data_IF_739054629419
#
_entry.id   IF_739054629419
#
_cell.length_a   1.000
_cell.length_b   1.000
_cell.length_c   1.000
_cell.angle_alpha   90.00
_cell.angle_beta   90.00
_cell.angle_gamma   90.00
#
_symmetry.space_group_name_H-M   'P 1'
#
loop_
_entity.id
_entity.type
_entity.pdbx_description
1 polymer ?
#
# COMPACT_ATOMS: atom_id res chain seq x y z
N UNK A 1 -38.69 6.06 -16.79
CA UNK A 1 -37.85 6.88 -17.90
C UNK A 1 -36.10 6.90 -17.36
N UNK A 2 -35.90 7.41 -15.96
CA UNK A 2 -34.35 7.38 -15.98
C UNK A 2 -33.68 6.18 -15.99
N UNK A 3 -34.04 4.82 -15.45
CA UNK A 3 -33.46 3.52 -15.69
C UNK A 3 -33.31 3.51 -17.21
N UNK A 4 -34.12 3.99 -18.62
CA UNK A 4 -33.66 3.20 -19.61
C UNK A 4 -32.55 4.31 -20.40
N UNK A 5 -32.65 5.27 -19.93
CA UNK A 5 -31.44 6.54 -20.08
C UNK A 5 -30.19 5.89 -20.05
N UNK A 6 -29.98 5.42 -18.61
CA UNK A 6 -29.22 5.26 -17.89
C UNK A 6 -28.28 3.83 -18.69
N UNK A 7 -28.98 3.33 -18.50
CA UNK A 7 -29.03 1.56 -19.67
C UNK A 7 -28.32 2.25 -20.90
N UNK A 8 -28.52 2.62 -21.71
CA UNK A 8 -28.79 3.35 -22.78
C UNK A 8 -26.93 4.03 -23.17
N UNK A 9 -26.51 4.75 -21.55
CA UNK A 9 -25.33 5.75 -21.96
C UNK A 9 -24.72 4.43 -21.73
N UNK A 10 -24.65 4.15 -20.85
CA UNK A 10 -23.47 3.16 -20.22
C UNK A 10 -23.19 1.84 -21.21
N UNK A 11 -24.18 1.45 -21.92
CA UNK A 11 -24.00 1.21 -23.56
C UNK A 11 -23.24 1.51 -24.20
N UNK A 12 -23.44 3.26 -24.30
CA UNK A 12 -22.91 4.50 -25.64
C UNK A 12 -21.39 4.49 -24.99
N UNK A 13 -21.03 4.35 -23.69
CA UNK A 13 -19.92 4.15 -23.13
C UNK A 13 -18.80 3.41 -23.24
N UNK A 14 -19.79 2.01 -23.35
CA UNK A 14 -19.00 0.70 -23.09
C UNK A 14 -18.42 0.43 -24.94
N UNK A 15 -19.38 0.53 -25.99
CA UNK A 15 -18.81 0.29 -27.33
C UNK A 15 -17.84 1.81 -27.74
N UNK A 16 -18.08 2.75 -26.96
CA UNK A 16 -16.76 3.68 -27.39
C UNK A 16 -16.02 3.08 -26.39
N UNK A 17 -15.03 2.49 -25.43
CA UNK A 17 -14.37 2.40 -24.81
C UNK A 17 -13.47 0.90 -25.92
N UNK A 18 -14.54 0.19 -26.16
CA UNK A 18 -14.20 -0.93 -27.31
C UNK A 18 -13.41 -0.08 -28.56
N UNK A 19 -14.40 0.01 -29.09
CA UNK A 19 -13.80 1.52 -29.80
C UNK A 19 -12.42 2.19 -29.89
N UNK A 20 -12.25 2.83 -28.76
CA UNK A 20 -10.71 3.32 -28.96
C UNK A 20 -9.93 2.20 -28.49
N UNK A 21 -9.91 0.84 -28.18
CA UNK A 21 -9.37 0.19 -27.87
C UNK A 21 -8.67 -0.51 -29.04
N UNK A 22 -9.61 -0.58 -30.05
CA UNK A 22 -9.18 -1.34 -31.15
C UNK A 22 -8.53 -0.53 -32.09
N UNK A 23 -7.79 0.86 -31.78
CA UNK A 23 -6.85 1.71 -32.01
C UNK A 23 -5.56 1.73 -31.67
N UNK A 24 -5.47 0.95 -29.94
CA UNK A 24 -4.33 0.75 -29.30
C UNK A 24 -3.61 0.11 -30.04
N UNK A 25 -2.41 -0.13 -29.95
CA UNK A 25 -1.15 -1.07 -30.23
C UNK A 25 -1.03 -2.36 -29.61
N UNK A 26 -1.33 -3.23 -30.16
CA UNK A 26 -1.21 -4.86 -29.57
C UNK A 26 -0.60 -4.63 -28.36
N UNK A 27 -0.46 -5.03 -27.45
CA UNK A 27 0.17 -5.08 -26.15
C UNK A 27 0.94 -6.55 -26.18
N UNK A 28 2.36 -6.40 -26.74
CA UNK A 28 2.84 -7.61 -26.69
C UNK A 28 3.06 -8.78 -25.72
N UNK A 29 2.62 -8.23 -24.17
CA UNK A 29 2.86 -8.44 -22.79
C UNK A 29 1.52 -9.44 -22.84
N UNK A 30 0.53 -9.27 -23.51
CA UNK A 30 -1.52 -9.58 -23.64
C UNK A 30 -1.23 -11.04 -23.19
N UNK A 31 -0.25 -11.90 -24.58
CA UNK A 31 -1.11 -12.65 -24.81
C UNK A 31 0.07 -13.90 -23.99
N UNK A 32 1.68 -13.28 -23.92
CA UNK A 32 1.92 -14.15 -22.99
C UNK A 32 1.41 -14.38 -21.13
N UNK A 33 1.00 -13.16 -21.02
CA UNK A 33 0.24 -13.18 -19.72
C UNK A 33 -1.09 -13.94 -19.12
N UNK A 34 -1.82 -13.93 -20.67
CA UNK A 34 -2.90 -15.08 -20.99
C UNK A 34 -2.51 -16.08 -20.49
N UNK A 35 -1.34 -16.71 -21.86
CA UNK A 35 -1.23 -17.97 -21.67
C UNK A 35 -0.45 -18.20 -20.28
N UNK A 36 0.22 -18.00 -19.51
CA UNK A 36 0.49 -17.54 -18.29
C UNK A 36 -0.48 -18.11 -17.14
N UNK A 37 -1.57 -17.24 -17.46
CA UNK A 37 -2.93 -17.47 -16.53
C UNK A 37 -3.77 -18.38 -16.60
N UNK A 38 -3.82 -19.09 -18.12
CA UNK A 38 -4.59 -20.12 -18.22
C UNK A 38 -4.22 -21.41 -17.87
N UNK A 39 -2.69 -21.60 -18.05
CA UNK A 39 -2.09 -22.38 -17.37
C UNK A 39 -1.77 -22.61 -15.91
N UNK A 40 -1.98 -21.80 -15.35
CA UNK A 40 -2.27 -21.46 -13.86
C UNK A 40 -3.57 -22.32 -13.46
N UNK A 41 -4.82 -21.99 -14.63
CA UNK A 41 -5.63 -22.55 -14.18
C UNK A 41 -5.97 -23.70 -14.42
N UNK A 42 -5.32 -24.17 -15.32
CA UNK A 42 -5.39 -25.71 -16.22
C UNK A 42 -4.45 -26.68 -15.28
N UNK A 43 -3.73 -26.19 -14.43
CA UNK A 43 -2.38 -26.84 -12.93
C UNK A 43 -3.44 -27.01 -12.09
N UNK A 44 -3.54 -25.96 -11.27
CA UNK A 44 -4.16 -25.63 -10.26
C UNK A 44 -5.43 -24.93 -9.46
N UNK A 45 -5.80 -26.35 -8.62
CA UNK A 45 -7.24 -25.83 -7.82
C UNK A 45 -7.56 -24.38 -7.73
N UNK A 46 -8.58 -23.47 -7.99
CA UNK A 46 -9.04 -22.53 -7.27
C UNK A 46 -8.51 -22.14 -5.56
N UNK A 47 -8.78 -23.09 -4.84
CA UNK A 47 -8.07 -23.55 -3.60
C UNK A 47 -6.24 -22.81 -3.67
N UNK A 48 -5.84 -23.98 -4.55
CA UNK A 48 -4.61 -23.17 -4.72
C UNK A 48 -4.05 -21.98 -4.44
N UNK A 49 -4.92 -21.60 -5.80
CA UNK A 49 -4.39 -20.33 -6.56
C UNK A 49 -4.95 -19.44 -5.47
N UNK A 50 -5.83 -19.70 -4.75
CA UNK A 50 -6.30 -18.59 -4.00
C UNK A 50 -5.83 -18.20 -2.75
N UNK A 51 -4.96 -19.49 -2.34
CA UNK A 51 -3.92 -19.34 -1.01
C UNK A 51 -2.82 -19.52 -1.30
N UNK A 52 -2.03 -20.00 -1.99
CA UNK A 52 -0.61 -20.15 -2.42
C UNK A 52 -0.62 -19.03 -3.24
N UNK A 53 -1.34 -19.04 -4.61
CA UNK A 53 -1.34 -18.13 -5.12
C UNK A 53 -0.50 -16.31 -4.56
N UNK A 54 -2.18 -16.36 -3.88
CA UNK A 54 -1.75 -15.06 -3.40
C UNK A 54 -1.10 -14.86 -2.35
N UNK A 55 -0.87 -15.96 -1.40
CA UNK A 55 0.64 -15.84 -0.38
C UNK A 55 2.09 -15.65 -1.28
N UNK A 56 2.02 -15.69 -2.51
CA UNK A 56 3.16 -15.76 -3.11
C UNK A 56 3.58 -14.68 -3.65
N UNK A 57 2.22 -14.25 -4.63
CA UNK A 57 2.08 -12.64 -4.47
C UNK A 57 2.70 -11.85 -3.48
N UNK A 58 1.81 -11.80 -2.32
CA UNK A 58 2.22 -11.43 -1.08
C UNK A 58 3.71 -11.23 -0.84
N UNK A 59 4.00 -12.40 -0.40
CA UNK A 59 5.59 -12.30 -0.28
C UNK A 59 6.65 -12.05 -1.08
N UNK A 60 6.55 -12.35 -1.99
CA UNK A 60 7.50 -12.10 -3.24
C UNK A 60 7.32 -10.43 -3.57
N UNK A 61 6.46 -9.63 -3.51
CA UNK A 61 5.87 -8.49 -3.65
C UNK A 61 6.74 -7.71 -2.50
N UNK A 62 6.45 -8.00 -1.16
CA UNK A 62 6.44 -7.69 0.12
C UNK A 62 8.30 -7.12 0.28
N UNK A 63 8.46 -8.65 0.04
CA UNK A 63 10.16 -8.68 0.08
C UNK A 63 11.22 -7.75 -1.17
N UNK A 64 10.59 -8.14 -2.59
CA UNK A 64 10.88 -7.08 -3.74
C UNK A 64 10.57 -5.79 -3.26
N UNK A 65 9.82 -5.29 -3.08
CA UNK A 65 9.13 -3.78 -2.94
C UNK A 65 10.50 -3.22 -1.34
N UNK A 66 11.09 -4.20 -0.33
CA UNK A 66 12.10 -3.90 0.65
C UNK A 66 13.52 -3.23 -0.24
N UNK A 67 13.17 -4.28 -1.08
CA UNK A 67 14.97 -4.37 -1.73
C UNK A 67 15.36 -3.14 -2.15
N UNK A 68 14.84 -2.07 -2.90
CA UNK A 68 15.14 -0.93 -3.15
C UNK A 68 15.93 -0.15 -1.59
N UNK A 69 15.59 -0.08 -0.67
CA UNK A 69 15.29 0.29 0.49
C UNK A 69 16.68 -0.39 1.39
N UNK A 70 16.37 -1.63 0.92
CA UNK A 70 18.04 -2.35 1.75
C UNK A 70 19.24 -2.03 1.05
N UNK A 71 19.10 -1.56 -0.31
CA UNK A 71 20.19 -1.63 -1.21
C UNK A 71 20.63 0.06 -0.90
N UNK A 72 20.22 1.01 -0.53
CA UNK A 72 20.31 2.27 -0.69
C UNK A 72 21.11 2.51 0.75
N UNK A 73 21.02 1.69 1.78
CA UNK A 73 21.86 1.45 3.32
C UNK A 73 23.32 1.33 2.45
N UNK A 74 23.53 0.99 1.24
CA UNK A 74 24.60 0.74 1.29
C UNK A 74 25.54 1.23 0.17
N UNK A 75 24.79 2.18 -0.46
CA UNK A 75 25.34 2.93 -1.78
C UNK A 75 25.71 4.64 -1.15
N UNK A 76 26.73 5.07 -0.71
CA UNK A 76 26.66 6.25 -0.18
C UNK A 76 26.33 7.51 -0.79
N UNK A 77 25.91 7.57 -1.72
CA UNK A 77 25.34 8.77 -2.37
C UNK A 77 23.86 8.74 -1.80
N UNK A 78 23.09 7.51 -1.97
CA UNK A 78 21.87 7.50 -1.15
C UNK A 78 21.16 7.67 -0.44
N UNK A 79 22.54 7.88 1.30
CA UNK A 79 22.33 8.66 2.22
C UNK A 79 21.77 9.83 2.43
N UNK A 80 22.49 11.27 1.18
CA UNK A 80 22.02 11.97 0.91
C UNK A 80 20.23 12.30 1.15
N UNK A 81 19.31 11.07 0.60
CA UNK A 81 17.72 10.83 0.35
C UNK A 81 17.43 10.28 2.17
N UNK A 82 18.27 9.84 2.87
CA UNK A 82 17.58 9.47 3.79
C UNK A 82 17.03 10.62 4.74
N UNK A 83 15.90 10.19 5.67
CA UNK A 83 15.58 11.34 6.54
C UNK A 83 16.15 11.58 7.28
N UNK A 84 15.75 10.90 8.28
CA UNK A 84 16.75 10.84 9.88
C UNK A 84 18.34 10.37 9.76
N UNK A 85 18.98 11.11 9.32
CA UNK A 85 20.33 11.15 8.89
C UNK A 85 21.33 10.47 10.39
N UNK A 86 20.99 10.63 11.53
CA UNK A 86 21.48 10.54 12.48
C UNK A 86 21.21 8.90 13.19
N UNK A 87 20.36 8.18 12.87
CA UNK A 87 19.69 7.35 12.76
C UNK A 87 20.01 5.81 11.67
N UNK A 88 20.64 5.36 11.57
CA UNK A 88 21.30 4.27 10.80
C UNK A 88 20.40 3.06 10.94
N UNK A 89 20.03 2.71 9.99
CA UNK A 89 19.50 1.08 10.37
C UNK A 89 20.78 -0.09 11.12
N UNK A 90 20.71 -0.57 11.85
CA UNK A 90 21.53 -1.83 12.55
C UNK A 90 20.99 -2.77 12.51
N UNK A 91 22.05 -4.02 12.06
CA UNK A 91 21.84 -5.28 11.42
C UNK A 91 20.75 -6.01 12.71
N UNK A 92 20.93 -5.46 14.01
CA UNK A 92 20.53 -6.34 15.24
C UNK A 92 18.50 -5.75 15.17
N UNK A 93 18.24 -4.11 14.26
CA UNK A 93 17.22 -3.71 14.85
C UNK A 93 16.24 -4.61 13.30
N UNK A 94 17.25 -4.85 12.27
CA UNK A 94 16.58 -5.57 11.16
C UNK A 94 16.46 -6.90 11.46
N UNK A 95 17.16 -7.68 12.16
CA UNK A 95 17.23 -9.09 12.17
C UNK A 95 15.42 -9.26 13.34
N UNK A 96 15.97 -8.23 14.43
CA UNK A 96 14.55 -8.69 14.80
C UNK A 96 13.31 -8.10 14.29
N UNK A 97 13.14 -7.08 13.68
CA UNK A 97 11.90 -6.69 13.12
C UNK A 97 11.80 -7.71 11.98
N UNK A 98 12.74 -8.38 11.32
CA UNK A 98 12.23 -9.18 10.35
C UNK A 98 11.99 -11.06 10.98
N UNK A 99 12.57 -11.34 12.22
CA UNK A 99 11.83 -12.48 13.33
C UNK A 99 10.64 -12.08 13.54
N UNK A 100 9.90 -10.81 13.98
CA UNK A 100 8.13 -10.64 14.17
C UNK A 100 7.84 -10.76 13.52
N UNK A 101 8.50 -10.21 11.84
CA UNK A 101 7.53 -9.79 10.31
C UNK A 101 7.15 -11.53 10.32
N UNK A 102 8.47 -12.67 10.08
CA UNK A 102 8.07 -13.49 10.20
C UNK A 102 6.74 -14.69 10.74
N UNK A 103 7.00 -14.22 12.26
CA UNK A 103 5.69 -14.50 12.82
C UNK A 103 4.17 -13.73 12.45
N UNK A 104 3.98 -12.83 12.24
CA UNK A 104 3.05 -12.17 11.27
C UNK A 104 2.74 -12.74 10.52
N UNK A 105 3.38 -12.48 9.25
CA UNK A 105 3.09 -13.21 8.08
C UNK A 105 2.80 -14.84 8.33
N UNK A 106 3.14 -15.70 8.74
CA UNK A 106 3.36 -17.23 9.51
C UNK A 106 1.78 -17.38 10.12
N UNK A 107 1.31 -16.74 11.11
CA UNK A 107 0.48 -16.50 12.56
C UNK A 107 -0.59 -15.79 12.55
N UNK A 108 -0.65 -14.86 11.30
CA UNK A 108 -1.61 -13.69 10.93
C UNK A 108 -2.20 -13.67 9.99
N UNK A 109 -1.44 -13.12 8.96
CA UNK A 109 -1.56 -13.28 7.69
C UNK A 109 -2.17 -14.39 6.69
N UNK A 110 -1.23 -15.35 7.04
CA UNK A 110 -1.43 -16.67 5.90
C UNK A 110 -2.60 -17.17 6.51
N UNK A 111 -3.25 -17.10 7.50
CA UNK A 111 -5.08 -17.54 8.15
C UNK A 111 -5.70 -16.23 7.20
N UNK A 112 -5.33 -15.29 7.37
CA UNK A 112 -6.48 -14.01 6.29
C UNK A 112 -6.35 -14.62 4.99
N UNK A 113 -5.22 -14.77 4.39
CA UNK A 113 -5.47 -14.90 3.35
C UNK A 113 -5.66 -16.87 2.72
N UNK A 114 -5.34 -17.41 3.85
CA UNK A 114 -6.17 -18.80 3.40
C UNK A 114 -7.91 -18.54 3.92
N UNK A 115 -8.75 -17.72 4.17
CA UNK A 115 -9.98 -16.77 3.71
C UNK A 115 -10.07 -16.58 3.37
N UNK A 116 -9.24 -15.98 2.01
CA UNK A 116 -9.40 -15.64 0.51
C UNK A 116 -10.19 -16.82 -0.23
N UNK A 117 -9.51 -17.43 -0.26
CA UNK A 117 -10.49 -19.19 -0.92
C UNK A 117 -12.17 -18.85 -0.63
N UNK A 118 -12.62 -18.93 0.54
CA UNK A 118 -13.96 -19.16 1.62
C UNK A 118 -14.61 -17.37 0.62
N UNK A 119 -13.93 -16.49 0.67
CA UNK A 119 -14.13 -15.02 0.28
C UNK A 119 -14.66 -15.36 -1.18
N UNK A 120 -13.82 -16.08 -2.30
CA UNK A 120 -14.01 -16.03 -3.34
C UNK A 120 -15.10 -17.24 -4.16
N UNK A 121 -15.15 -18.71 -3.26
CA UNK A 121 -16.08 -18.50 -3.01
C UNK A 121 -17.54 -18.40 -2.91
N UNK A 122 -17.77 -18.06 -1.83
CA UNK A 122 -18.63 -17.23 -1.01
C UNK A 122 -19.65 -16.34 -2.17
N UNK A 123 -18.63 -15.43 -2.72
CA UNK A 123 -19.31 -14.37 -3.54
C UNK A 123 -18.97 -14.90 -5.23
N UNK A 124 -18.87 -16.14 -5.30
CA UNK A 124 -18.96 -16.89 -6.59
C UNK A 124 -17.45 -15.66 -7.87
N UNK A 125 -17.10 -15.17 -7.27
CA UNK A 125 -15.51 -14.70 -7.66
C UNK A 125 -15.16 -15.21 -9.04
N UNK A 126 -15.21 -14.61 -9.94
CA UNK A 126 -14.55 -15.87 -11.40
C UNK A 126 -12.88 -15.23 -11.08
N UNK A 127 -12.09 -16.11 -11.71
CA UNK A 127 -10.79 -16.66 -12.02
C UNK A 127 -10.62 -16.68 -13.58
N UNK A 128 -11.12 -16.97 -14.08
CA UNK A 128 -10.98 -16.84 -16.00
C UNK A 128 -10.45 -16.09 -16.39
N UNK A 129 -10.04 -16.11 -17.29
CA UNK A 129 -9.14 -14.98 -18.34
C UNK A 129 -10.16 -14.03 -18.79
N UNK A 130 -11.52 -14.46 -19.46
CA UNK A 130 -12.23 -13.87 -20.32
C UNK A 130 -13.21 -12.87 -19.36
N UNK A 131 -13.45 -12.85 -18.08
CA UNK A 131 -14.08 -12.33 -16.76
C UNK A 131 -13.00 -11.58 -16.04
N UNK A 132 -11.85 -11.56 -16.52
CA UNK A 132 -10.61 -10.24 -16.14
C UNK A 132 -10.84 -9.15 -16.26
N UNK A 133 -11.22 -8.08 -15.86
CA UNK A 133 -11.31 -6.39 -15.91
C UNK A 133 -9.78 -6.40 -16.45
N UNK A 134 -10.14 -4.96 -17.68
CA UNK A 134 -9.46 -4.03 -18.52
C UNK A 134 -8.73 -3.50 -17.37
N UNK A 135 -7.48 -3.24 -17.80
CA UNK A 135 -6.76 -2.70 -16.59
C UNK A 135 -6.62 -1.68 -16.36
N UNK A 136 -7.63 -0.47 -16.94
CA UNK A 136 -7.95 0.50 -16.57
C UNK A 136 -9.12 0.70 -15.54
N UNK A 137 -9.93 -0.81 -15.61
CA UNK A 137 -10.92 -0.82 -14.49
C UNK A 137 -10.31 -1.18 -13.48
N UNK A 138 -9.20 -2.09 -13.61
CA UNK A 138 -8.61 -2.73 -12.27
C UNK A 138 -7.73 -1.74 -11.57
N UNK A 139 -7.05 -0.58 -12.23
CA UNK A 139 -6.65 0.53 -11.83
C UNK A 139 -7.55 1.37 -10.97
N UNK A 140 -9.11 1.93 -11.86
CA UNK A 140 -10.28 2.51 -10.61
C UNK A 140 -10.51 1.51 -9.53
N UNK A 141 -10.65 0.41 -9.76
CA UNK A 141 -10.94 -0.24 -8.71
C UNK A 141 -9.94 -0.29 -7.59
N UNK A 142 -8.14 -0.46 -7.73
CA UNK A 142 -7.64 -0.16 -6.73
C UNK A 142 -7.55 1.03 -6.30
N UNK A 143 -7.65 2.01 -7.40
CA UNK A 143 -7.57 3.17 -6.38
C UNK A 143 -9.19 3.78 -5.31
N UNK A 144 -10.22 2.82 -5.81
CA UNK A 144 -11.92 2.94 -5.06
C UNK A 144 -11.03 2.32 -4.07
N UNK A 145 -10.69 1.00 -3.64
CA UNK A 145 -10.20 0.70 -2.28
C UNK A 145 -9.03 1.25 -1.73
N UNK A 146 -8.27 1.93 -2.42
CA UNK A 146 -7.58 3.02 -1.39
C UNK A 146 -8.01 4.17 -0.59
N UNK A 147 -9.18 4.82 -1.39
CA UNK A 147 -9.85 5.44 -1.00
C UNK A 147 -10.62 5.01 0.41
N UNK A 148 -11.34 4.16 0.51
CA UNK A 148 -11.93 3.37 1.36
C UNK A 148 -11.07 2.66 2.72
N UNK A 149 -10.09 2.34 1.86
CA UNK A 149 -8.43 1.65 3.43
C UNK A 149 -8.06 2.90 3.87
N UNK A 150 -8.05 4.04 3.33
CA UNK A 150 -7.25 5.11 3.84
C UNK A 150 -8.32 6.23 4.75
N UNK A 151 -9.70 5.88 4.40
CA UNK A 151 -10.80 6.07 5.87
C UNK A 151 -10.27 5.61 7.09
N UNK A 152 -10.70 4.29 6.73
CA UNK A 152 -10.66 3.37 8.05
C UNK A 152 -8.96 3.94 8.14
N UNK A 153 -7.97 3.08 7.58
CA UNK A 153 -6.57 3.65 8.26
C UNK A 153 -6.93 4.81 9.36
N UNK A 154 -7.01 5.70 8.69
CA UNK A 154 -6.90 7.40 9.12
C UNK A 154 -7.59 7.52 10.18
N UNK A 155 -9.06 6.95 10.77
CA UNK A 155 -9.28 7.05 11.70
C UNK A 155 -9.20 6.12 12.98
N UNK A 156 -8.96 4.91 12.94
CA UNK A 156 -8.26 3.81 13.45
C UNK A 156 -7.16 3.92 14.21
N UNK A 157 -6.29 4.50 12.94
CA UNK A 157 -4.44 4.56 13.59
C UNK A 157 -4.80 5.76 14.34
N UNK A 158 -5.48 6.86 14.45
CA UNK A 158 -5.66 7.56 15.23
C UNK A 158 -6.51 7.08 16.49
N UNK A 159 -7.24 6.16 16.32
CA UNK A 159 -7.67 5.52 17.64
C UNK A 159 -6.76 5.52 18.34
N UNK A 160 -5.43 4.09 17.47
CA UNK A 160 -4.88 3.71 18.17
C UNK A 160 -3.58 4.22 19.19
N UNK A 161 -3.60 5.69 18.50
CA UNK A 161 -2.59 6.92 19.33
C UNK A 161 -3.27 7.47 20.63
N UNK A 162 -4.74 6.93 20.53
CA UNK A 162 -5.04 7.27 21.92
C UNK A 162 -4.20 6.63 22.95
N UNK A 163 -4.35 7.38 24.22
CA UNK A 163 -3.74 6.83 25.54
C UNK A 163 -3.78 5.47 26.26
N UNK A 164 -5.67 5.36 25.83
CA UNK A 164 -5.39 4.04 26.63
C UNK A 164 -5.25 2.96 25.79
N UNK A 165 -5.42 2.88 24.01
CA UNK A 165 -4.93 1.87 23.69
C UNK A 165 -3.21 1.72 23.18
N UNK A 166 -2.62 2.49 22.92
CA UNK A 166 -1.24 2.84 22.21
C UNK A 166 -0.39 2.14 22.97
N UNK A 167 -0.15 2.23 24.62
CA UNK A 167 1.15 1.57 24.98
C UNK A 167 0.72 -0.06 24.73
N UNK A 168 -0.26 -0.48 24.49
CA UNK A 168 -0.85 -2.24 24.07
C UNK A 168 -0.88 -2.78 23.06
N UNK A 169 -1.05 -1.69 22.01
CA UNK A 169 -0.97 -2.54 20.51
C UNK A 169 -0.49 -1.52 19.95
N UNK A 170 -0.31 -0.33 19.20
CA UNK A 170 0.24 0.09 18.72
C UNK A 170 1.59 1.07 18.94
N UNK A 171 1.83 0.75 20.03
CA UNK A 171 3.88 1.25 20.37
C UNK A 171 4.67 0.28 19.96
N UNK A 172 4.37 -1.08 19.46
CA UNK A 172 4.97 -2.05 19.06
C UNK A 172 5.35 -1.20 17.43
N UNK A 173 4.53 -1.30 16.79
CA UNK A 173 4.60 -0.49 15.52
C UNK A 173 6.02 1.01 15.44
N UNK A 174 5.66 1.76 16.66
CA UNK A 174 6.46 2.82 16.89
C UNK A 174 7.79 2.79 17.76
N UNK A 175 8.05 1.49 17.84
CA UNK A 175 9.34 0.93 18.39
C UNK A 175 10.80 1.22 17.64
N UNK A 176 9.90 1.73 16.22
CA UNK A 176 11.57 1.91 15.35
C UNK A 176 10.73 3.79 14.87
N UNK A 177 11.89 4.30 15.63
CA UNK A 177 11.43 5.91 15.21
C UNK A 177 12.15 6.23 14.40
N UNK A 178 12.84 5.78 13.37
CA UNK A 178 12.98 5.97 11.99
C UNK A 178 12.70 4.63 11.41
N UNK A 179 12.30 5.35 10.33
CA UNK A 179 11.43 3.84 9.90
C UNK A 179 12.61 2.98 8.92
N UNK A 180 12.57 2.00 8.41
CA UNK A 180 12.85 1.52 6.78
C UNK A 180 11.71 -0.04 6.54
N UNK A 181 11.59 0.22 5.25
CA UNK A 181 10.46 -0.67 4.68
C UNK A 181 10.11 -1.73 4.84
N UNK A 182 11.39 -2.80 5.66
CA UNK A 182 10.65 -3.92 6.00
C UNK A 182 10.11 -3.80 7.50
N UNK A 183 10.35 -2.43 8.42
CA UNK A 183 9.07 -2.40 9.08
C UNK A 183 7.87 -2.09 8.97
N UNK A 184 7.39 -2.07 7.80
CA UNK A 184 6.04 -1.43 7.35
C UNK A 184 4.71 -2.43 7.75
N UNK A 185 5.03 -3.56 7.83
CA UNK A 185 4.12 -4.69 8.94
C UNK A 185 5.18 -5.25 9.98
N UNK A 186 5.89 -4.46 10.36
CA UNK A 186 6.12 -4.85 11.99
C UNK A 186 5.08 -4.08 12.89
N UNK A 187 4.01 -4.97 13.28
CA UNK A 187 3.50 -4.83 14.43
C UNK A 187 2.80 -5.53 15.00
N UNK A 188 1.93 -5.35 16.02
CA UNK A 188 1.33 -6.05 17.21
C UNK A 188 -0.05 -6.65 16.50
N UNK A 189 -0.22 -8.22 16.85
CA UNK A 189 -0.93 -8.92 16.14
C UNK A 189 -2.57 -8.29 15.87
N UNK A 190 -3.27 -7.79 16.84
CA UNK A 190 -4.47 -6.81 17.18
C UNK A 190 -4.11 -5.57 15.90
N UNK A 191 -3.25 -4.86 15.92
CA UNK A 191 -3.07 -3.67 14.78
C UNK A 191 -3.00 -4.36 13.74
N UNK A 192 -2.70 -5.27 13.30
CA UNK A 192 -2.83 -5.64 12.12
C UNK A 192 -4.00 -6.43 11.39
N UNK A 193 -4.62 -7.21 12.51
CA UNK A 193 -6.03 -7.20 12.16
C UNK A 193 -7.11 -6.40 12.06
N UNK A 194 -7.04 -5.38 13.04
CA UNK A 194 -7.81 -3.89 13.30
C UNK A 194 -7.76 -2.77 12.17
N UNK A 195 -6.17 -2.42 11.47
CA UNK A 195 -6.12 -1.62 10.26
C UNK A 195 -6.14 -2.60 8.93
N UNK A 196 -5.88 -3.95 8.91
CA UNK A 196 -5.62 -4.89 7.67
C UNK A 196 -7.02 -5.38 7.52
N UNK A 197 -7.92 -5.02 8.28
CA UNK A 197 -9.95 -4.77 8.00
C UNK A 197 -10.34 -4.30 6.66
N UNK A 198 -9.48 -2.52 6.57
CA UNK A 198 -9.44 -2.00 5.94
C UNK A 198 -9.73 -2.56 4.91
N UNK A 199 -8.58 -3.41 4.34
CA UNK A 199 -8.13 -3.67 3.12
C UNK A 199 -9.28 -4.59 2.53
N UNK A 200 -9.91 -5.30 3.56
CA UNK A 200 -11.12 -6.08 3.00
C UNK A 200 -12.12 -5.67 2.50
N UNK A 201 -12.73 -4.11 3.71
CA UNK A 201 -13.49 -3.87 3.22
C UNK A 201 -13.83 -3.07 1.50
N UNK A 202 -12.23 -2.36 1.10
CA UNK A 202 -12.47 -2.26 -0.29
C UNK A 202 -12.39 -3.37 -1.67
N UNK A 203 -12.10 -4.76 -1.27
CA UNK A 203 -12.23 -5.92 -1.68
C UNK A 203 -13.80 -6.14 -1.77
N UNK A 204 -14.37 -6.06 -0.49
CA UNK A 204 -16.11 -6.74 -0.10
C UNK A 204 -16.86 -5.89 -1.14
N UNK A 205 -16.20 -4.30 -1.67
CA UNK A 205 -16.99 -3.69 -2.51
C UNK A 205 -16.91 -3.42 -3.93
N UNK A 206 -15.52 -4.32 -4.57
CA UNK A 206 -14.91 -3.48 -5.82
C UNK A 206 -14.69 -5.15 -6.43
N UNK A 207 -14.01 -6.16 -5.57
CA UNK A 207 -13.58 -7.77 -5.94
C UNK A 207 -15.14 -8.04 -6.94
N UNK A 208 -14.75 -7.97 -8.32
CA UNK A 208 -15.22 -8.95 -9.43
C UNK A 208 -14.18 -9.63 -9.98
N UNK A 209 -13.20 -10.17 -9.66
CA UNK A 209 -12.42 -10.92 -10.38
C UNK A 209 -11.22 -11.21 -9.35
N UNK A 210 -10.44 -12.29 -9.49
CA UNK A 210 -9.29 -13.22 -7.95
C UNK A 210 -8.09 -11.76 -8.50
N UNK A 211 -7.73 -11.43 -10.04
CA UNK A 211 -6.61 -10.40 -10.65
C UNK A 211 -7.07 -9.27 -9.34
N UNK A 212 -8.28 -8.82 -8.55
CA UNK A 212 -7.93 -7.28 -8.21
C UNK A 212 -7.35 -7.91 -6.72
N UNK A 213 -7.72 -8.85 -6.38
CA UNK A 213 -7.07 -9.11 -4.58
C UNK A 213 -5.46 -8.86 -5.12
N UNK A 214 -4.96 -9.20 -6.09
CA UNK A 214 -3.55 -9.22 -5.89
C UNK A 214 -3.03 -8.23 -6.48
N UNK A 215 -3.40 -7.08 -7.57
CA UNK A 215 -3.04 -5.89 -8.11
C UNK A 215 -3.44 -4.89 -6.45
N UNK A 216 -4.53 -5.24 -5.81
CA UNK A 216 -4.63 -4.52 -4.40
C UNK A 216 -3.47 -4.57 -3.72
N UNK A 217 -3.38 -5.86 -3.54
CA UNK A 217 -2.31 -6.42 -2.53
C UNK A 217 -1.30 -5.76 -2.72
N UNK A 218 -0.56 -5.89 -3.89
CA UNK A 218 0.21 -5.49 -4.50
C UNK A 218 0.72 -3.72 -4.28
N UNK A 219 -0.50 -2.81 -4.62
CA UNK A 219 -0.84 -1.66 -4.77
C UNK A 219 -0.33 -0.96 -3.09
N UNK A 220 -0.91 -1.82 -2.12
CA UNK A 220 -0.93 -1.50 -0.74
C UNK A 220 0.36 -2.08 -0.52
N UNK A 221 1.12 -2.88 -0.55
CA UNK A 221 2.16 -3.45 -0.07
C UNK A 221 3.77 -2.77 -0.90
N UNK A 222 3.34 -1.61 -1.93
CA UNK A 222 3.99 -0.45 -2.52
C UNK A 222 4.26 0.78 -2.08
N UNK A 223 2.77 1.32 -1.29
CA UNK A 223 2.08 2.47 -0.67
C UNK A 223 3.12 2.23 0.73
N UNK A 224 2.67 1.16 1.49
CA UNK A 224 3.22 0.69 3.06
C UNK A 224 4.60 1.22 3.11
N UNK A 225 5.39 -0.21 1.88
CA UNK A 225 6.93 -0.07 2.25
C UNK A 225 7.23 1.47 1.58
N UNK A 226 6.43 2.24 0.71
CA UNK A 226 6.77 3.51 0.50
C UNK A 226 7.01 4.57 1.79
N UNK A 227 6.28 4.61 2.34
CA UNK A 227 5.73 5.95 3.24
C UNK A 227 6.68 5.24 4.38
N UNK A 228 7.27 4.24 4.44
CA UNK A 228 8.16 3.64 5.88
C UNK A 228 9.27 3.46 4.97
N UNK A 229 9.90 4.14 3.96
CA UNK A 229 11.08 3.32 3.53
C UNK A 229 11.77 3.99 4.20
N UNK A 230 11.80 5.43 4.80
CA UNK A 230 13.06 5.74 5.51
C UNK A 230 14.05 6.91 4.45
N UNK A 231 13.85 6.70 3.08
CA UNK A 231 14.38 7.21 2.26
C UNK A 231 13.21 8.62 1.67
N UNK A 232 13.52 9.94 0.91
CA UNK A 232 12.71 10.69 0.55
C UNK A 232 13.31 10.75 -1.17
N UNK A 233 13.50 9.77 -2.37
CA UNK A 233 14.35 9.88 -3.37
C UNK A 233 13.12 10.53 -4.55
N UNK A 234 13.87 11.73 -5.25
CA UNK A 234 13.17 12.43 -6.07
C UNK A 234 12.52 12.37 -6.82
N UNK A 235 12.70 10.86 -7.76
CA UNK A 235 11.63 10.13 -8.63
C UNK A 235 11.19 8.85 -8.52
N UNK A 236 10.50 9.55 -7.28
CA UNK A 236 9.41 8.31 -6.62
C UNK A 236 8.33 8.86 -7.63
N UNK A 237 7.57 7.71 -8.12
CA UNK A 237 6.60 7.86 -9.21
C UNK A 237 4.99 8.16 -8.29
N UNK A 238 5.00 8.00 -7.00
CA UNK A 238 3.93 7.45 -5.86
C UNK A 238 3.84 9.51 -5.97
N UNK A 239 4.71 9.97 -5.48
CA UNK A 239 4.51 11.66 -5.72
C UNK A 239 3.77 12.31 -7.25
N UNK A 240 3.23 11.65 -7.96
CA UNK A 240 2.27 12.12 -8.64
C UNK A 240 0.98 11.64 -8.63
N UNK A 241 0.98 11.19 -7.26
CA UNK A 241 -0.39 11.04 -6.97
C UNK A 241 -1.10 12.37 -6.26
N UNK A 242 -2.01 12.88 -6.22
CA UNK A 242 -2.85 13.94 -5.93
C UNK A 242 -2.89 13.44 -4.31
N UNK A 243 -2.08 14.69 -3.17
CA UNK A 243 -2.36 14.37 -1.62
C UNK A 243 -1.71 13.14 -1.06
N UNK A 244 -0.78 12.10 -2.13
CA UNK A 244 0.10 11.75 -1.32
C UNK A 244 1.01 11.96 -0.47
N UNK A 245 0.99 11.22 1.02
CA UNK A 245 1.75 11.67 2.17
C UNK A 245 3.13 11.59 1.99
N UNK A 246 3.44 9.90 1.68
CA UNK A 246 4.91 9.62 0.83
C UNK A 246 5.42 9.25 2.41
N UNK A 247 6.55 9.43 1.99
CA UNK A 247 7.81 8.75 3.35
C UNK A 247 8.08 9.90 4.37
N UNK A 248 8.38 11.17 3.92
CA UNK A 248 9.03 12.43 5.13
C UNK A 248 7.79 12.71 6.39
N UNK A 249 6.43 12.00 5.32
CA UNK A 249 5.22 12.72 6.20
C UNK A 249 4.77 11.79 7.15
N UNK A 250 4.79 10.37 7.04
CA UNK A 250 5.21 8.86 7.92
C UNK A 250 6.49 9.10 8.89
N UNK A 251 7.29 9.44 8.41
CA UNK A 251 8.75 9.31 8.86
C UNK A 251 8.60 10.62 10.23
N UNK A 252 7.81 11.36 10.18
CA UNK A 252 7.90 12.61 10.92
C UNK A 252 6.14 11.97 12.35
N UNK A 253 5.28 11.24 11.85
CA UNK A 253 4.57 10.78 12.41
C UNK A 253 5.36 9.53 13.13
N UNK A 254 6.30 8.66 12.89
CA UNK A 254 6.64 8.26 13.90
C UNK A 254 8.07 8.90 14.95
N UNK A 255 8.58 9.27 14.40
CA UNK A 255 9.69 10.48 14.94
C UNK A 255 8.27 11.11 16.40
N UNK A 256 7.43 12.09 15.96
CA UNK A 256 6.56 12.81 16.91
C UNK A 256 5.45 12.06 17.85
N UNK A 257 5.49 10.72 17.17
CA UNK A 257 4.27 10.18 17.62
C UNK A 257 2.37 10.56 17.60
N UNK A 258 2.35 11.64 17.20
CA UNK A 258 1.08 12.57 17.51
C UNK A 258 1.41 13.31 16.03
N UNK A 259 -0.37 13.16 15.18
CA UNK A 259 -0.67 13.86 14.54
C UNK A 259 -0.69 12.83 12.99
N UNK A 260 -0.75 13.63 11.78
CA UNK A 260 -0.12 12.63 10.26
C UNK A 260 -0.12 11.08 10.78
N UNK A 261 -1.64 10.90 10.86
CA UNK A 261 -2.20 9.83 10.71
C UNK A 261 -2.88 8.99 9.16
N UNK A 262 -2.82 9.07 8.12
CA UNK A 262 -2.82 9.26 6.92
C UNK A 262 -1.93 8.02 6.79
N UNK A 263 -2.35 7.34 5.76
CA UNK A 263 -1.90 5.84 5.27
C UNK A 263 -1.18 6.16 3.80
N UNK A 264 -2.35 6.79 3.34
CA UNK A 264 -1.98 7.24 1.98
C UNK A 264 -2.22 8.72 1.18
N UNK A 265 -3.31 9.30 1.87
CA UNK A 265 -4.05 10.18 1.45
C UNK A 265 -3.98 12.04 2.35
N UNK A 266 -3.42 12.82 2.08
CA UNK A 266 -3.23 13.98 3.29
C UNK A 266 -4.50 14.46 3.65
N UNK A 267 -5.56 14.29 3.00
CA UNK A 267 -6.84 14.92 2.87
C UNK A 267 -7.65 14.89 4.65
N UNK A 268 -7.55 14.05 5.38
CA UNK A 268 -8.34 13.95 6.30
C UNK A 268 -7.19 14.31 7.47
N UNK A 269 -5.87 14.57 7.54
CA UNK A 269 -4.69 15.31 8.06
C UNK A 269 -5.65 16.75 7.71
N UNK A 270 -5.35 17.09 6.76
CA UNK A 270 -5.90 18.75 6.85
C UNK A 270 -7.04 18.95 6.64
N UNK A 271 -8.25 17.99 7.15
CA UNK A 271 -9.35 18.46 7.50
C UNK A 271 -10.13 18.43 8.85
N UNK A 272 -8.81 17.77 9.72
CA UNK A 272 -8.85 17.26 10.99
C UNK A 272 -7.90 18.76 11.83
N UNK A 273 -6.40 18.99 11.12
CA UNK A 273 -5.66 19.73 11.39
C UNK A 273 -4.95 18.50 12.40
N UNK A 274 -4.44 17.61 12.00
CA UNK A 274 -3.61 16.22 12.18
C UNK A 274 -2.47 16.80 11.81
N UNK A 275 -1.95 17.41 10.39
CA UNK A 275 -0.64 17.78 10.30
C UNK A 275 0.12 18.75 10.61
N UNK A 276 -0.50 19.88 11.76
CA UNK A 276 -0.06 21.45 11.73
C UNK A 276 1.10 21.25 12.26
N UNK A 277 1.43 20.29 12.81
CA UNK A 277 3.27 19.83 13.34
C UNK A 277 4.17 19.58 12.10
N UNK A 278 3.71 18.66 11.35
CA UNK A 278 4.25 18.78 10.11
C UNK A 278 4.30 20.14 9.47
N UNK A 279 3.32 20.86 9.25
CA UNK A 279 3.67 21.78 8.36
C UNK A 279 4.67 23.01 8.80
N UNK A 280 4.51 22.61 10.66
CA UNK A 280 5.89 23.71 11.51
C UNK A 280 6.84 23.19 11.42
N UNK A 281 7.24 22.08 11.40
CA UNK A 281 8.45 21.27 11.34
C UNK A 281 9.16 22.04 9.65
N UNK A 282 7.80 21.51 8.80
CA UNK A 282 8.89 21.90 7.39
C UNK A 282 8.87 23.27 6.97
N UNK A 283 8.06 23.90 7.77
CA UNK A 283 8.56 25.78 7.81
C UNK A 283 10.01 26.10 8.26
N UNK A 284 10.54 25.28 9.79
CA UNK A 284 11.92 25.21 10.44
C UNK A 284 12.91 24.83 9.58
N UNK A 285 12.30 23.46 8.95
CA UNK A 285 13.78 23.40 7.95
C UNK A 285 14.04 24.01 6.87
N UNK A 286 13.20 24.47 6.11
CA UNK A 286 13.21 25.64 5.08
C UNK A 286 13.73 26.58 5.34
N UNK A 287 13.83 26.81 6.54
CA UNK A 287 14.38 28.07 7.36
C UNK A 287 16.17 27.71 7.35
N UNK A 288 16.32 26.67 8.14
CA UNK A 288 16.96 26.18 8.62
C UNK A 288 18.26 26.53 6.83
N UNK A 289 18.01 25.69 5.88
CA UNK A 289 18.65 25.52 4.82
C UNK A 289 19.05 27.06 4.17
N UNK A 290 18.04 27.48 4.11
CA UNK A 290 18.16 29.44 3.66
C UNK A 290 19.45 29.92 4.30
N UNK A 291 19.24 29.39 5.73
CA UNK A 291 20.39 30.24 6.52
C UNK A 291 21.53 29.41 6.07
N UNK A 292 21.72 28.44 6.20
CA UNK A 292 23.07 27.28 5.56
C UNK A 292 23.65 27.68 3.83
N UNK A 293 22.57 27.92 3.34
CA UNK A 293 22.84 28.24 2.00
C UNK A 293 23.58 29.77 2.08
N UNK A 294 22.88 30.65 2.92
CA UNK A 294 23.48 31.85 2.67
C UNK A 294 24.83 32.31 3.94
N UNK A 295 25.15 31.38 4.16
CA UNK A 295 26.22 31.01 5.15
C UNK A 295 27.71 30.30 4.29
N UNK A 296 27.49 29.44 3.39
CA UNK A 296 28.22 28.95 2.15
C UNK A 296 28.22 29.70 1.06
N UNK A 297 27.75 31.01 0.85
CA UNK A 297 28.04 32.05 -0.11
C UNK A 297 28.86 32.88 0.42
#
# INVERSE_FOLDING_TARGET
MAMNDSVNILNSAYLAVEYIDSFLPDNPLQQPFKNAWNYMLDNYTKFQIATWGSLIVHEASYFLLCVPGFIFQFIPYMQKYKIQQDKPETWEKQWKCFKTLLFNHFFIQLPLICGTYYFTEYFNIPYGWEEMPRWYVLVAQCFGCAVIEDAWHYFLHRLLHHKRIYKYIHKVHHEFVSPFGMQAEYAHPLETLILGAGFFIGIVVFCNHVVLLWAWVICRLMETIDVHSGYDVPLNPLHLVPFYAGARFHDFHHMNFIGNYASTFTWWDRIFGTDSQFIAYQEKEKKKQCITKKKAN
#
